data_IF_304594424807
#
_entry.id   IF_304594424807
#
_cell.length_a   1.000
_cell.length_b   1.000
_cell.length_c   1.000
_cell.angle_alpha   90.00
_cell.angle_beta   90.00
_cell.angle_gamma   90.00
#
_symmetry.space_group_name_H-M   'P 1'
#
loop_
_entity.id
_entity.type
_entity.pdbx_description
1 polymer ?
#
# COMPACT_ATOMS: atom_id res chain seq x y z
N UNK A 1 -23.32 -0.31 12.30
CA UNK A 1 -23.75 -1.62 12.03
C UNK A 1 -23.16 -2.73 12.18
N UNK A 2 -23.63 -3.79 12.77
CA UNK A 2 -22.72 -4.95 13.21
C UNK A 2 -22.03 -5.33 11.93
N UNK A 3 -20.31 -5.93 12.02
CA UNK A 3 -19.63 -6.91 10.90
C UNK A 3 -19.58 -8.04 12.17
N UNK A 4 -20.31 -9.38 11.52
CA UNK A 4 -19.45 -10.18 12.22
C UNK A 4 -18.53 -11.06 11.01
N UNK A 5 -19.50 -12.47 11.54
CA UNK A 5 -19.19 -13.87 10.49
C UNK A 5 -19.09 -13.20 9.34
N UNK A 6 -18.82 -13.93 8.73
CA UNK A 6 -18.59 -13.61 6.73
C UNK A 6 -17.89 -12.10 6.40
N UNK A 7 -17.59 -11.27 7.62
CA UNK A 7 -17.12 -9.81 7.23
C UNK A 7 -15.84 -10.02 7.03
N UNK A 8 -15.41 -8.60 6.40
CA UNK A 8 -13.96 -8.50 5.52
C UNK A 8 -13.66 -7.07 5.74
N UNK A 9 -12.47 -6.59 5.75
CA UNK A 9 -12.02 -5.03 5.82
C UNK A 9 -10.81 -5.08 4.70
N UNK A 10 -10.79 -4.04 3.70
CA UNK A 10 -9.83 -4.30 3.10
C UNK A 10 -9.06 -2.78 3.13
N UNK A 11 -8.04 -2.44 2.49
CA UNK A 11 -7.40 -1.13 2.37
C UNK A 11 -7.75 -0.63 1.06
N UNK A 12 -8.17 0.22 0.78
CA UNK A 12 -8.29 0.96 -0.94
C UNK A 12 -6.89 1.85 -0.85
N UNK A 13 -6.74 2.04 -2.63
CA UNK A 13 -5.94 2.47 -3.12
C UNK A 13 -5.85 3.92 -2.20
N UNK A 14 -6.80 4.50 -2.06
CA UNK A 14 -6.89 6.17 -1.97
C UNK A 14 -6.82 5.83 -0.21
N UNK A 15 -6.20 5.18 0.30
CA UNK A 15 -6.08 4.95 1.64
C UNK A 15 -7.81 4.90 2.44
N UNK A 16 -8.72 4.71 2.14
CA UNK A 16 -10.02 4.79 2.63
C UNK A 16 -9.87 2.85 3.22
N UNK A 17 -10.80 2.74 4.25
CA UNK A 17 -11.28 1.13 4.70
C UNK A 17 -12.52 1.17 4.61
N UNK A 18 -12.40 -0.08 3.62
CA UNK A 18 -13.63 -0.90 2.74
C UNK A 18 -13.93 -2.01 3.60
N UNK A 19 -15.20 -1.70 4.18
CA UNK A 19 -15.97 -3.07 5.01
C UNK A 19 -17.00 -3.76 4.63
N UNK A 20 -17.12 -4.59 4.34
CA UNK A 20 -18.07 -5.41 3.83
C UNK A 20 -18.89 -6.59 4.10
N UNK A 21 -19.70 -7.45 3.45
CA UNK A 21 -19.97 -8.80 4.03
C UNK A 21 -20.65 -8.77 5.53
N UNK A 22 -21.20 -10.02 6.06
CA UNK A 22 -21.89 -9.85 7.27
C UNK A 22 -22.92 -11.20 7.21
N UNK A 23 -22.70 -12.42 7.93
CA UNK A 23 -23.86 -13.53 7.74
C UNK A 23 -23.33 -14.45 8.70
N UNK A 24 -23.65 -13.74 9.90
CA UNK A 24 -23.56 -14.58 11.20
C UNK A 24 -24.75 -15.91 11.54
N UNK A 25 -25.46 -15.49 10.40
CA UNK A 25 -27.19 -16.91 10.95
C UNK A 25 -27.45 -16.82 9.03
N UNK A 26 -26.90 -17.95 8.65
CA UNK A 26 -27.21 -18.68 7.03
C UNK A 26 -28.00 -18.08 6.76
N UNK A 27 -28.07 -16.97 5.44
CA UNK A 27 -29.15 -16.79 4.34
C UNK A 27 -29.76 -15.72 5.35
N UNK A 28 -28.88 -14.64 6.31
CA UNK A 28 -29.24 -13.48 6.47
C UNK A 28 -27.81 -12.44 6.25
N UNK A 29 -27.90 -11.94 5.16
CA UNK A 29 -26.89 -11.30 4.07
C UNK A 29 -26.46 -9.99 4.50
N UNK A 30 -25.88 -9.37 4.56
CA UNK A 30 -25.28 -8.20 4.72
C UNK A 30 -24.69 -7.44 3.44
N UNK A 31 -25.82 -7.08 2.58
CA UNK A 31 -25.21 -6.47 1.34
C UNK A 31 -24.56 -5.23 1.17
N UNK A 32 -24.49 -4.34 2.08
CA UNK A 32 -24.22 -2.82 2.31
C UNK A 32 -22.65 -2.84 2.45
N UNK A 33 -22.08 -2.18 1.44
CA UNK A 33 -20.41 -1.55 1.90
C UNK A 33 -20.38 -0.14 2.26
N UNK A 34 -19.62 -0.38 3.43
CA UNK A 34 -19.69 0.88 4.27
C UNK A 34 -18.09 1.53 4.29
N UNK A 35 -17.57 3.01 3.98
CA UNK A 35 -16.35 3.04 3.14
C UNK A 35 -16.13 4.17 4.44
N UNK A 36 -14.85 3.57 5.47
CA UNK A 36 -14.27 4.47 6.49
C UNK A 36 -13.28 5.56 5.84
N UNK A 37 -13.65 6.41 6.76
CA UNK A 37 -12.53 7.93 5.89
C UNK A 37 -11.98 7.52 7.16
N UNK A 38 -10.54 7.43 7.46
CA UNK A 38 -9.36 7.61 8.06
C UNK A 38 -8.99 9.42 8.45
N UNK A 39 -8.78 9.59 9.46
CA UNK A 39 -8.80 10.99 10.19
C UNK A 39 -7.48 11.83 9.38
N UNK A 40 -6.49 11.01 8.86
CA UNK A 40 -5.40 11.80 7.54
C UNK A 40 -5.70 12.25 6.36
N UNK A 41 -7.24 11.80 5.79
CA UNK A 41 -7.75 12.28 4.79
C UNK A 41 -8.61 13.94 4.43
N UNK A 42 -8.35 14.05 6.04
CA UNK A 42 -8.96 15.70 6.13
C UNK A 42 -7.90 16.67 6.65
N UNK A 43 -6.72 15.87 6.52
CA UNK A 43 -5.84 17.09 6.99
C UNK A 43 -4.96 18.39 6.09
N UNK A 44 -5.84 18.39 4.65
CA UNK A 44 -5.30 19.10 3.68
C UNK A 44 -5.08 18.36 2.47
N UNK A 45 -4.40 18.74 1.56
CA UNK A 45 -4.10 18.52 0.09
C UNK A 45 -3.31 17.30 0.39
N UNK A 46 -3.32 16.12 -0.23
CA UNK A 46 -2.36 15.11 -0.64
C UNK A 46 -0.66 14.79 -1.26
N UNK A 47 0.14 14.75 -0.73
CA UNK A 47 1.52 14.35 -1.34
C UNK A 47 1.29 14.01 -3.32
N UNK A 48 1.18 14.40 -4.21
CA UNK A 48 0.93 13.38 -5.54
C UNK A 48 3.06 13.16 -5.71
N UNK A 49 3.23 12.14 -6.23
CA UNK A 49 3.86 11.73 -6.59
C UNK A 49 4.23 11.01 -8.38
N UNK A 50 5.21 10.54 -8.99
CA UNK A 50 4.98 9.77 -9.74
C UNK A 50 6.42 9.05 -9.81
N UNK A 51 6.18 7.56 -10.26
CA UNK A 51 7.52 6.79 -10.12
C UNK A 51 7.57 5.80 -11.69
N UNK A 52 9.05 6.33 -12.29
CA UNK A 52 8.89 6.51 -13.67
C UNK A 52 9.02 5.13 -14.30
N UNK A 53 8.77 4.28 -13.54
CA UNK A 53 8.63 2.70 -14.05
C UNK A 53 7.31 1.79 -12.93
N UNK A 54 6.72 1.05 -13.66
CA UNK A 54 5.69 0.06 -12.58
C UNK A 54 5.89 -0.96 -12.21
N UNK A 55 7.44 -1.34 -12.40
CA UNK A 55 8.59 -2.64 -12.47
C UNK A 55 9.62 -1.77 -11.98
N UNK A 56 9.89 -3.69 -10.71
CA UNK A 56 11.25 -3.05 -10.54
C UNK A 56 11.93 -4.18 -9.72
N UNK A 57 13.23 -4.50 -9.80
CA UNK A 57 14.10 -5.96 -9.05
C UNK A 57 14.47 -5.05 -7.54
N UNK A 58 14.82 -6.49 -6.68
CA UNK A 58 14.94 -6.30 -5.41
C UNK A 58 16.39 -5.33 -5.55
N UNK A 59 16.65 -4.70 -4.25
CA UNK A 59 17.82 -4.20 -4.16
C UNK A 59 18.39 -3.05 -5.17
N UNK A 60 17.18 -2.29 -5.91
CA UNK A 60 17.48 -1.38 -6.77
C UNK A 60 16.91 -0.50 -5.83
N UNK A 61 17.63 0.77 -6.77
CA UNK A 61 17.07 2.10 -6.13
C UNK A 61 15.86 2.79 -7.37
N UNK A 62 15.40 3.52 -6.98
CA UNK A 62 13.85 4.44 -7.31
C UNK A 62 14.01 5.77 -7.18
N UNK A 63 13.90 6.80 -8.24
CA UNK A 63 13.66 7.65 -8.09
C UNK A 63 12.16 8.39 -7.83
N UNK A 64 11.79 9.15 -7.20
CA UNK A 64 10.06 9.46 -7.85
C UNK A 64 10.78 11.27 -7.54
N UNK A 65 9.51 11.90 -8.56
CA UNK A 65 8.95 13.01 -8.57
C UNK A 65 7.81 13.20 -7.43
N UNK A 66 7.56 14.13 -6.59
CA UNK A 66 6.68 14.66 -5.69
C UNK A 66 6.33 16.10 -5.87
N UNK A 67 5.81 16.43 -5.31
CA UNK A 67 4.94 17.55 -5.31
C UNK A 67 4.85 18.47 -3.90
N UNK A 68 5.81 17.51 -2.72
CA UNK A 68 5.91 17.86 -1.51
C UNK A 68 7.04 16.62 -0.90
N UNK A 69 7.56 17.44 0.62
CA UNK A 69 8.57 17.07 1.30
C UNK A 69 7.86 15.57 1.81
N UNK A 70 8.28 14.62 1.70
CA UNK A 70 8.49 13.04 1.88
C UNK A 70 9.03 12.77 3.13
N UNK A 71 8.71 12.44 4.55
CA UNK A 71 9.45 11.43 5.43
C UNK A 71 9.16 10.11 5.22
N UNK A 72 8.33 9.87 4.66
CA UNK A 72 8.10 8.07 4.82
C UNK A 72 7.52 7.40 3.24
N UNK A 73 8.56 6.55 2.67
CA UNK A 73 7.72 5.72 1.58
C UNK A 73 7.73 4.22 1.96
N UNK A 74 6.66 3.62 1.33
CA UNK A 74 6.60 2.30 1.61
C UNK A 74 5.91 1.55 0.47
N UNK A 75 5.98 0.16 0.31
CA UNK A 75 5.14 -0.71 -0.38
C UNK A 75 4.21 -1.46 0.62
N UNK A 76 2.81 -1.27 -0.10
CA UNK A 76 1.72 -2.10 1.10
C UNK A 76 1.17 -3.36 0.06
N UNK A 77 1.40 -4.58 0.39
CA UNK A 77 1.08 -5.57 -0.48
C UNK A 77 -0.67 -5.53 -0.69
N UNK A 78 -1.34 -5.99 -1.50
CA UNK A 78 -2.76 -6.21 -1.28
C UNK A 78 -2.99 -6.85 -0.35
N UNK A 79 -4.74 -6.25 0.63
CA UNK A 79 -5.38 -7.42 1.54
C UNK A 79 -6.13 -8.65 0.24
N UNK A 80 -5.60 -9.31 0.97
CA UNK A 80 -6.79 -10.62 0.43
C UNK A 80 -7.36 -11.45 2.00
N UNK A 81 -8.53 -11.24 2.02
CA UNK A 81 -9.27 -11.15 3.66
C UNK A 81 -10.60 -12.31 3.22
N UNK A 82 -10.62 -13.23 4.09
CA UNK A 82 -11.83 -13.73 4.41
C UNK A 82 -11.92 -14.75 5.66
N UNK A 83 -12.65 -14.46 6.58
CA UNK A 83 -13.06 -15.36 7.83
C UNK A 83 -12.34 -15.16 9.29
N UNK A 84 -12.05 -13.31 9.27
CA UNK A 84 -10.82 -12.82 9.93
C UNK A 84 -9.47 -13.03 9.17
N UNK A 85 -9.25 -13.53 8.26
CA UNK A 85 -7.79 -13.94 8.42
C UNK A 85 -7.40 -13.07 7.08
N UNK A 86 -6.08 -12.61 6.54
CA UNK A 86 -5.33 -11.86 5.74
C UNK A 86 -3.88 -12.48 6.04
N UNK A 87 -3.66 -12.96 4.79
CA UNK A 87 -2.07 -13.29 4.96
C UNK A 87 -1.15 -13.18 3.82
N UNK A 88 -1.59 -11.63 3.49
CA UNK A 88 -0.88 -11.06 2.04
C UNK A 88 -0.45 -9.50 2.59
N UNK A 89 -1.65 -8.99 3.69
CA UNK A 89 -1.29 -7.56 3.55
C UNK A 89 0.08 -7.50 4.55
N UNK A 90 1.02 -6.62 4.03
CA UNK A 90 1.82 -6.41 5.03
C UNK A 90 2.53 -4.44 4.29
N UNK A 91 2.95 -3.79 5.36
CA UNK A 91 3.67 -2.46 4.94
C UNK A 91 5.11 -2.69 4.77
N UNK A 92 6.03 -2.77 3.96
CA UNK A 92 7.72 -2.77 3.77
C UNK A 92 7.91 -1.22 3.50
N UNK A 93 8.91 -0.70 4.40
CA UNK A 93 9.64 0.69 4.06
C UNK A 93 10.42 0.55 3.10
N UNK A 94 10.60 1.83 2.40
CA UNK A 94 11.46 2.01 1.47
C UNK A 94 12.26 3.47 1.62
N UNK A 95 13.14 2.70 2.07
CA UNK A 95 14.12 3.16 3.34
C UNK A 95 14.28 4.66 1.55
N UNK A 96 14.40 6.45 2.43
CA UNK A 96 14.93 7.18 1.54
C UNK A 96 16.18 7.18 1.88
N UNK A 97 16.88 7.22 0.94
CA UNK A 97 18.43 7.19 0.72
C UNK A 97 19.66 8.70 0.34
N UNK A 98 18.19 9.02 -0.78
CA UNK A 98 18.71 10.63 -0.96
C UNK A 98 17.30 11.61 -1.16
N UNK A 99 17.27 13.42 -1.12
CA UNK A 99 16.42 14.17 -1.19
C UNK A 99 16.52 15.15 -1.63
N UNK A 100 16.17 15.50 -3.30
CA UNK A 100 16.56 17.02 -4.08
C UNK A 100 15.29 17.59 -3.82
N UNK A 101 15.12 18.88 -4.44
CA UNK A 101 14.04 19.08 -5.00
C UNK A 101 12.81 18.91 -5.72
N UNK A 102 11.93 18.81 -5.35
CA UNK A 102 10.45 17.32 -5.95
C UNK A 102 11.17 16.17 -6.44
N UNK A 103 12.10 15.56 -5.53
CA UNK A 103 12.51 14.61 -6.07
C UNK A 103 12.85 13.87 -4.90
N UNK A 104 12.74 12.31 -4.39
CA UNK A 104 13.08 11.86 -3.53
C UNK A 104 14.06 10.59 -3.87
N UNK A 105 15.06 9.60 -3.54
CA UNK A 105 15.03 8.69 -4.04
C UNK A 105 14.94 7.56 -3.20
N UNK A 106 14.63 6.17 -3.73
CA UNK A 106 14.45 4.96 -2.41
C UNK A 106 14.96 3.67 -2.73
N UNK A 107 14.87 3.28 -1.92
CA UNK A 107 15.80 1.66 -1.80
C UNK A 107 14.54 0.59 -1.54
N UNK A 108 14.55 -0.30 -2.95
CA UNK A 108 13.81 -1.32 -2.61
C UNK A 108 13.91 -2.39 -1.81
N UNK A 109 13.13 -3.05 -1.14
CA UNK A 109 13.53 -4.29 -0.34
C UNK A 109 14.58 -5.32 -1.39
N UNK A 110 16.08 -5.91 -0.34
CA UNK A 110 16.58 -6.74 -1.07
C UNK A 110 16.07 -8.17 -1.10
N UNK A 111 15.05 -8.32 -0.06
CA UNK A 111 15.22 -10.30 -0.04
C UNK A 111 13.38 -10.60 -0.36
N UNK A 112 13.14 -11.78 -1.17
CA UNK A 112 12.09 -12.18 -1.48
C UNK A 112 11.30 -12.72 -0.16
N UNK A 113 11.95 -12.91 0.84
CA UNK A 113 11.18 -13.20 2.11
C UNK A 113 10.77 -12.23 2.99
N UNK A 114 11.07 -11.15 2.50
CA UNK A 114 10.86 -9.37 3.37
C UNK A 114 9.23 -9.40 2.75
N UNK A 115 9.83 -9.06 1.01
CA UNK A 115 8.43 -8.90 0.37
C UNK A 115 8.08 -9.77 -0.90
N UNK A 116 7.79 -10.89 -0.77
CA UNK A 116 7.46 -11.88 -1.71
C UNK A 116 7.20 -11.04 -3.19
N UNK A 117 7.52 -11.64 -4.41
CA UNK A 117 7.20 -10.94 -5.71
C UNK A 117 5.76 -10.58 -5.87
N UNK A 118 5.73 -9.83 -6.71
CA UNK A 118 4.26 -9.60 -6.96
C UNK A 118 3.84 -7.82 -6.92
N UNK A 119 2.77 -7.31 -7.08
CA UNK A 119 2.20 -6.25 -6.52
C UNK A 119 1.65 -5.55 -5.49
N UNK A 120 2.50 -4.34 -5.96
CA UNK A 120 2.02 -3.57 -4.14
C UNK A 120 2.13 -1.91 -4.99
N UNK A 121 1.32 -1.62 -3.84
CA UNK A 121 1.16 -0.06 -3.58
C UNK A 121 2.43 0.32 -3.12
N UNK A 122 2.37 1.72 -3.98
CA UNK A 122 3.60 2.80 -3.38
C UNK A 122 2.63 3.57 -2.80
N UNK A 123 3.24 4.48 -1.29
CA UNK A 123 2.22 4.81 -0.82
C UNK A 123 3.30 6.40 -0.28
N UNK A 124 3.45 7.33 -0.44
CA UNK A 124 4.30 8.20 0.45
C UNK A 124 3.74 9.14 1.62
N UNK A 125 4.30 9.36 2.54
CA UNK A 125 3.45 10.26 3.53
C UNK A 125 4.41 11.84 3.49
N UNK A 126 3.84 12.41 3.84
CA UNK A 126 4.73 13.75 3.76
C UNK A 126 5.13 14.38 5.45
N UNK A 127 5.69 15.16 5.15
CA UNK A 127 6.21 15.82 6.63
C UNK A 127 4.85 16.03 7.94
N UNK A 128 4.38 16.75 7.13
CA UNK A 128 2.37 16.68 8.16
C UNK A 128 1.89 15.67 8.21
N UNK A 129 2.09 14.46 7.50
CA UNK A 129 1.63 13.15 7.89
C UNK A 129 0.39 12.51 7.33
N UNK A 130 0.50 13.27 6.07
CA UNK A 130 -0.25 12.67 4.95
C UNK A 130 -0.15 11.92 3.95
N UNK A 131 -1.17 10.97 4.10
CA UNK A 131 -0.60 9.96 2.96
C UNK A 131 -0.90 10.61 1.43
N UNK A 132 0.38 10.00 0.57
CA UNK A 132 -0.67 9.95 -1.49
C UNK A 132 -1.86 8.49 -1.71
N UNK A 133 -2.37 9.14 -2.92
CA UNK A 133 -2.87 8.32 -3.18
C UNK A 133 -1.76 6.94 -3.51
N UNK A 134 -2.13 5.20 -3.44
CA UNK A 134 -1.32 4.31 -3.65
C UNK A 134 -1.24 4.26 -4.97
N UNK A 135 0.01 3.97 -5.50
CA UNK A 135 0.34 4.04 -7.12
C UNK A 135 1.30 2.30 -6.88
N UNK A 136 0.50 1.35 -7.98
CA UNK A 136 0.90 -0.06 -8.43
C UNK A 136 2.18 -0.01 -9.25
N UNK A 137 3.19 -0.83 -8.26
CA UNK A 137 4.44 -1.20 -8.42
C UNK A 137 4.34 -2.74 -8.30
N UNK A 138 5.21 -3.83 -9.44
CA UNK A 138 5.31 -5.09 -9.55
C UNK A 138 6.64 -5.09 -9.18
N UNK A 139 6.98 -5.68 -8.00
CA UNK A 139 8.48 -6.30 -7.53
C UNK A 139 8.63 -7.69 -8.29
N UNK A 140 9.59 -7.64 -9.16
CA UNK A 140 10.31 -8.67 -10.53
C UNK A 140 10.49 -9.54 -9.51
N UNK A 141 10.17 -10.91 -9.86
CA UNK A 141 10.87 -12.40 -9.12
C UNK A 141 12.41 -12.00 -9.25
N UNK A 142 13.41 -12.40 -8.26
CA UNK A 142 14.76 -12.23 -8.48
C UNK A 142 15.08 -13.38 -9.50
N UNK A 143 15.99 -12.59 -10.21
CA UNK A 143 17.00 -13.29 -11.78
C UNK A 143 17.41 -14.72 -10.78
N UNK A 144 17.16 -15.74 -11.57
CA UNK A 144 18.00 -16.72 -11.11
C UNK A 144 19.16 -16.56 -10.99
N UNK A 145 19.93 -17.30 -10.16
CA UNK A 145 21.58 -17.39 -10.41
C UNK A 145 21.81 -18.05 -11.62
N UNK A 146 22.63 -17.97 -12.60
CA UNK A 146 23.11 -18.52 -13.85
C UNK A 146 23.61 -20.05 -12.92
N UNK A 147 23.21 -21.12 -13.04
CA UNK A 147 23.34 -22.80 -12.91
C UNK A 147 25.08 -22.64 -13.38
#
# INVERSE_FOLDING_TARGET
MARLYHSVALVAQDGKVITAGSNPQRKTEKLRIEIFWPPYLFKGSRPEFEISTDAVEYGASRTLTTTAAVREASLMHPTSCTHSRDNTQRLIDLPITATAPGTLTVSTPSSPALAPPGWYLVVVVDTNGIPSTGHWLRLNPPTPSPV
#
